data_IF_224311257642
#
_entry.id   IF_224311257642
#
_cell.length_a   1.000
_cell.length_b   1.000
_cell.length_c   1.000
_cell.angle_alpha   90.00
_cell.angle_beta   90.00
_cell.angle_gamma   90.00
#
_symmetry.space_group_name_H-M   'P 1'
#
loop_
_entity.id
_entity.type
_entity.pdbx_description
1 polymer ?
#
# COMPACT_ATOMS: atom_id res chain seq x y z
N UNK A 1 11.69 66.84 -2.59
CA UNK A 1 11.38 67.70 -2.84
C UNK A 1 10.02 67.53 -2.71
N UNK A 2 9.44 68.42 -1.80
CA UNK A 2 7.78 68.37 -1.33
C UNK A 2 6.97 67.39 -0.42
N UNK A 3 6.91 66.83 0.70
CA UNK A 3 5.90 67.28 1.68
C UNK A 3 4.85 68.37 1.62
N UNK A 4 3.76 67.94 2.08
CA UNK A 4 3.15 67.28 2.72
C UNK A 4 1.46 67.47 2.92
N UNK A 5 0.50 67.38 4.26
CA UNK A 5 0.55 66.95 5.35
C UNK A 5 -1.00 66.58 5.93
N UNK A 6 -1.10 65.95 6.83
CA UNK A 6 -2.18 65.51 7.68
C UNK A 6 -3.52 66.49 7.64
N UNK A 7 -4.65 66.44 7.61
CA UNK A 7 -5.22 66.36 8.97
C UNK A 7 -5.99 66.01 10.19
N UNK A 8 -6.14 66.12 11.29
CA UNK A 8 -7.14 65.50 12.28
C UNK A 8 -8.08 66.28 12.70
N UNK A 9 -9.23 65.16 13.49
CA UNK A 9 -10.29 65.66 14.03
C UNK A 9 -11.17 66.66 13.84
N UNK A 10 -12.66 65.76 13.75
CA UNK A 10 -13.62 67.14 14.53
C UNK A 10 -14.48 66.18 15.33
N UNK A 11 -15.05 66.48 16.98
CA UNK A 11 -15.61 65.76 17.27
C UNK A 11 -16.97 66.12 16.72
N UNK A 12 -18.14 65.55 17.18
CA UNK A 12 -19.47 65.88 17.51
C UNK A 12 -20.45 65.09 18.27
N UNK A 13 -20.62 65.21 19.61
CA UNK A 13 -21.34 64.56 20.27
C UNK A 13 -22.89 64.87 19.75
N UNK A 14 -23.87 63.64 20.18
CA UNK A 14 -25.48 63.54 20.30
C UNK A 14 -25.78 63.17 20.70
N UNK A 15 -26.55 62.66 21.87
CA UNK A 15 -27.76 62.22 22.25
C UNK A 15 -28.49 60.29 22.27
N UNK A 16 -28.35 59.99 23.40
CA UNK A 16 -28.84 58.68 23.83
C UNK A 16 -29.94 58.32 22.88
N UNK A 17 -30.87 57.52 22.90
CA UNK A 17 -32.25 56.73 22.84
C UNK A 17 -31.73 55.29 22.84
N UNK A 18 -32.15 54.70 24.49
CA UNK A 18 -32.32 53.63 24.98
C UNK A 18 -33.29 53.07 24.12
N UNK A 19 -33.08 51.64 23.36
CA UNK A 19 -33.71 50.85 22.56
C UNK A 19 -33.27 49.24 23.72
N UNK A 20 -33.99 49.12 24.11
CA UNK A 20 -33.81 47.72 24.97
C UNK A 20 -34.47 46.61 23.77
N UNK A 21 -33.01 46.06 22.98
CA UNK A 21 -33.90 44.96 22.09
C UNK A 21 -33.91 43.77 23.33
N UNK A 22 -34.72 42.92 23.19
CA UNK A 22 -34.37 41.21 24.16
C UNK A 22 -33.75 40.73 22.91
N UNK A 23 -32.29 40.25 22.38
CA UNK A 23 -32.21 39.60 21.86
C UNK A 23 -32.35 38.02 22.86
N UNK A 24 -33.61 37.41 22.58
CA UNK A 24 -33.76 35.88 23.16
C UNK A 24 -32.18 34.54 22.28
N UNK A 25 -31.10 34.56 22.82
CA UNK A 25 -30.46 33.75 22.37
C UNK A 25 -30.61 32.37 22.97
N UNK A 26 -31.34 32.15 21.61
CA UNK A 26 -31.80 30.50 21.03
C UNK A 26 -30.53 29.75 20.81
N UNK A 27 -29.84 29.65 22.28
CA UNK A 27 -28.73 28.72 22.07
C UNK A 27 -29.05 27.33 21.17
N UNK A 28 -28.63 27.54 19.90
CA UNK A 28 -28.48 25.64 19.30
C UNK A 28 -27.26 25.48 19.98
N UNK A 29 -27.45 25.03 20.80
CA UNK A 29 -26.15 23.48 21.11
C UNK A 29 -26.68 22.84 19.95
N UNK A 30 -25.04 23.30 19.15
CA UNK A 30 -24.47 21.94 18.07
C UNK A 30 -24.53 20.83 18.84
N UNK A 31 -25.22 19.64 18.72
CA UNK A 31 -24.92 18.07 19.47
C UNK A 31 -23.60 18.08 18.86
N UNK A 32 -22.54 17.28 19.55
CA UNK A 32 -21.65 16.52 19.15
C UNK A 32 -22.03 15.42 18.19
N UNK A 33 -21.72 15.88 16.96
CA UNK A 33 -22.08 14.34 16.19
C UNK A 33 -21.14 13.75 16.54
N UNK A 34 -21.67 12.63 16.85
CA UNK A 34 -21.39 10.95 16.98
C UNK A 34 -20.67 10.67 16.65
N UNK A 35 -19.04 10.58 16.44
CA UNK A 35 -18.63 9.89 15.19
C UNK A 35 -19.39 8.11 15.32
N UNK A 36 -19.62 8.13 14.11
CA UNK A 36 -20.11 6.86 13.58
C UNK A 36 -18.63 5.98 14.09
N UNK A 37 -19.01 5.16 14.78
CA UNK A 37 -18.30 4.35 14.88
C UNK A 37 -17.15 3.51 13.41
N UNK A 38 -15.71 4.01 13.72
CA UNK A 38 -15.33 3.57 12.50
C UNK A 38 -15.27 1.92 12.62
N UNK A 39 -15.93 1.86 11.76
CA UNK A 39 -16.34 0.23 11.26
C UNK A 39 -14.97 -0.39 10.79
N UNK A 40 -14.44 -1.25 11.88
CA UNK A 40 -13.48 -2.00 11.55
C UNK A 40 -13.52 -2.70 10.00
N UNK A 41 -12.17 -2.86 9.35
CA UNK A 41 -11.92 -3.12 7.74
C UNK A 41 -12.47 -4.61 7.70
N UNK A 42 -13.36 -5.11 6.61
CA UNK A 42 -14.08 -6.48 6.45
C UNK A 42 -12.70 -7.07 6.70
N UNK A 43 -13.38 -8.44 7.28
CA UNK A 43 -12.28 -9.85 7.07
C UNK A 43 -12.46 -10.48 5.71
N UNK A 44 -11.49 -10.09 5.28
CA UNK A 44 -11.47 -10.44 3.53
C UNK A 44 -10.91 -11.96 3.28
N UNK A 45 -11.77 -13.11 2.71
CA UNK A 45 -11.74 -14.01 2.23
C UNK A 45 -11.69 -14.61 0.40
N UNK A 46 -11.03 -14.84 -0.19
CA UNK A 46 -10.96 -15.32 -1.66
C UNK A 46 -11.71 -16.53 -1.79
N UNK A 47 -12.96 -15.96 -2.43
CA UNK A 47 -13.60 -17.18 -2.73
C UNK A 47 -14.07 -16.75 -4.27
N UNK A 48 -13.09 -17.63 -5.23
CA UNK A 48 -13.32 -17.51 -6.41
C UNK A 48 -12.61 -17.04 -7.11
N UNK A 49 -12.74 -15.42 -7.81
CA UNK A 49 -11.76 -14.66 -8.38
C UNK A 49 -12.69 -13.35 -7.35
N UNK A 50 -13.06 -13.42 -5.70
CA UNK A 50 -13.74 -12.28 -5.54
C UNK A 50 -13.16 -12.00 -4.04
N UNK A 51 -13.24 -10.84 -3.45
CA UNK A 51 -12.73 -10.74 -2.17
C UNK A 51 -13.83 -10.84 -1.69
N UNK A 52 -14.22 -11.77 -0.49
CA UNK A 52 -15.78 -10.98 0.57
C UNK A 52 -15.38 -11.02 1.65
N UNK A 53 -16.31 -10.86 2.32
CA UNK A 53 -16.51 -10.81 3.70
C UNK A 53 -17.14 -12.07 4.26
N UNK A 54 -17.59 -12.15 5.65
CA UNK A 54 -17.68 -13.59 6.39
C UNK A 54 -19.92 -13.66 5.69
N UNK A 55 -20.19 -12.30 5.15
CA UNK A 55 -21.87 -12.62 4.82
C UNK A 55 -21.75 -12.39 3.29
N UNK A 56 -20.45 -12.79 2.42
CA UNK A 56 -20.77 -13.22 1.00
C UNK A 56 -20.47 -11.52 0.34
N UNK A 57 -20.46 -10.80 0.92
CA UNK A 57 -20.79 -9.29 0.53
C UNK A 57 -18.97 -9.17 -0.37
N UNK A 58 -19.12 -8.45 -1.87
CA UNK A 58 -18.04 -8.56 -2.48
C UNK A 58 -17.47 -7.33 -2.13
N UNK A 59 -16.19 -7.61 -1.72
CA UNK A 59 -15.07 -6.44 -1.38
C UNK A 59 -13.88 -5.64 -2.22
N UNK A 60 -13.29 -4.76 -1.95
CA UNK A 60 -11.85 -3.87 -3.49
C UNK A 60 -11.03 -3.75 -2.22
N UNK A 61 -10.02 -3.89 -2.40
CA UNK A 61 -8.78 -3.29 -1.46
C UNK A 61 -8.47 -1.76 -2.79
N UNK A 62 -9.31 -0.63 -1.97
CA UNK A 62 -8.76 1.02 -3.21
C UNK A 62 -8.39 1.56 -2.32
N UNK A 63 -7.33 1.95 -2.46
CA UNK A 63 -6.15 3.07 -1.96
C UNK A 63 -4.82 3.24 -1.82
N UNK A 64 -4.03 3.11 -0.98
CA UNK A 64 -2.62 3.97 -1.50
C UNK A 64 -1.29 3.15 -0.70
N UNK A 65 -0.41 3.37 -1.04
CA UNK A 65 1.29 2.32 -0.90
C UNK A 65 1.74 4.04 -0.08
N UNK A 66 1.91 3.28 1.53
CA UNK A 66 2.83 4.34 2.39
C UNK A 66 4.06 4.24 2.77
N UNK A 67 5.45 4.30 1.92
CA UNK A 67 6.46 4.05 1.69
C UNK A 67 7.25 4.28 2.64
N UNK A 68 8.34 3.63 3.07
CA UNK A 68 9.32 4.47 3.96
C UNK A 68 9.57 3.60 5.52
N UNK A 69 8.98 3.02 5.11
CA UNK A 69 9.15 1.47 6.59
C UNK A 69 10.21 0.49 5.55
N UNK A 70 10.22 0.60 4.95
CA UNK A 70 11.34 -0.15 3.99
C UNK A 70 12.55 -0.02 4.30
N UNK A 71 12.92 1.54 4.42
CA UNK A 71 14.24 2.12 3.71
C UNK A 71 15.04 3.18 4.87
N UNK A 72 14.20 3.57 5.57
CA UNK A 72 14.38 4.69 6.33
C UNK A 72 14.75 4.36 7.42
N UNK A 73 14.86 2.62 8.26
CA UNK A 73 15.65 2.00 9.35
C UNK A 73 16.82 1.41 8.85
N UNK A 74 17.08 0.76 7.95
CA UNK A 74 18.26 0.37 7.48
C UNK A 74 19.07 1.80 6.91
N UNK A 75 18.67 2.59 6.37
CA UNK A 75 19.89 3.84 6.22
C UNK A 75 20.29 4.57 7.33
N UNK A 76 19.24 4.26 8.61
CA UNK A 76 19.76 4.74 9.82
C UNK A 76 19.17 6.01 10.30
N UNK A 77 18.02 6.77 9.64
CA UNK A 77 17.80 7.94 10.41
C UNK A 77 16.47 8.18 10.59
N UNK A 78 15.38 6.70 10.77
CA UNK A 78 14.33 6.97 11.49
C UNK A 78 13.44 5.72 10.94
N UNK A 79 12.24 5.25 11.22
CA UNK A 79 11.75 4.48 11.03
C UNK A 79 10.52 3.97 9.82
N UNK A 80 10.39 6.05 9.35
CA UNK A 80 9.19 5.87 8.67
C UNK A 80 9.94 7.40 8.04
N UNK A 81 9.63 7.68 6.71
CA UNK A 81 9.82 8.55 5.85
C UNK A 81 8.63 9.25 6.12
N UNK A 82 8.62 10.69 6.73
CA UNK A 82 7.07 11.91 7.23
C UNK A 82 6.61 10.75 8.16
N UNK A 83 5.49 11.97 8.57
CA UNK A 83 4.56 11.23 9.75
C UNK A 83 3.33 10.02 9.21
N UNK A 84 3.30 9.00 10.09
CA UNK A 84 2.59 8.33 10.52
C UNK A 84 1.34 8.30 11.73
N UNK A 85 1.28 9.40 12.33
CA UNK A 85 0.04 9.41 13.03
C UNK A 85 -1.06 10.01 12.70
N UNK A 86 -2.39 10.02 13.59
CA UNK A 86 -3.82 9.71 13.50
C UNK A 86 -3.83 11.07 12.07
N UNK A 87 -3.60 11.90 12.44
CA UNK A 87 -3.58 13.02 11.05
C UNK A 87 -3.17 12.62 9.83
N UNK A 88 -2.18 11.53 9.50
CA UNK A 88 -1.92 11.78 8.54
C UNK A 88 -2.15 10.48 7.66
N UNK A 89 -2.98 9.55 8.67
CA UNK A 89 -3.85 8.67 8.27
C UNK A 89 -5.25 8.76 8.12
N UNK A 90 -5.69 9.84 8.57
CA UNK A 90 -7.25 11.06 8.64
C UNK A 90 -7.34 11.42 6.78
N UNK A 91 -6.14 12.25 6.52
CA UNK A 91 -6.18 12.51 5.53
C UNK A 91 -6.14 11.13 4.36
N UNK A 92 -5.36 10.11 4.29
CA UNK A 92 -5.75 9.15 2.97
C UNK A 92 -7.21 8.31 3.29
N UNK A 93 -7.82 8.00 4.50
CA UNK A 93 -9.16 7.84 4.25
C UNK A 93 -9.58 9.28 3.88
N UNK A 94 -9.47 10.24 3.95
CA UNK A 94 -10.14 11.49 3.37
C UNK A 94 -10.44 11.82 2.15
N UNK A 95 -9.09 10.55 1.47
CA UNK A 95 -9.56 10.92 -0.21
C UNK A 95 -10.51 9.26 -0.22
N UNK A 96 -11.23 9.06 0.64
CA UNK A 96 -11.92 7.45 0.23
C UNK A 96 -11.54 6.20 -0.09
N UNK A 97 -10.19 6.29 0.35
CA UNK A 97 -9.59 5.17 0.36
C UNK A 97 -9.97 4.58 1.36
N UNK A 98 -9.91 2.84 1.23
CA UNK A 98 -10.29 1.94 2.20
C UNK A 98 -9.02 0.78 2.56
N UNK A 99 -8.04 1.32 1.81
CA UNK A 99 -6.98 0.46 2.33
C UNK A 99 -5.29 0.96 2.19
N UNK A 100 -4.53 0.25 3.13
CA UNK A 100 -3.29 1.47 3.19
C UNK A 100 -2.44 -0.17 2.72
N UNK A 101 -1.53 0.08 1.61
CA UNK A 101 0.15 -1.06 1.65
C UNK A 101 1.10 -0.51 2.71
N UNK A 102 1.06 -1.01 3.09
CA UNK A 102 3.15 -0.58 4.04
C UNK A 102 3.94 -1.67 3.91
N UNK A 103 4.86 -1.01 2.83
CA UNK A 103 6.40 -1.72 3.06
C UNK A 103 7.21 -1.52 4.14
N UNK A 104 7.52 -2.85 4.38
CA UNK A 104 8.87 -3.78 5.39
C UNK A 104 9.59 -3.88 4.74
N UNK A 105 10.82 -4.05 5.78
CA UNK A 105 12.49 -4.51 5.61
C UNK A 105 12.63 -5.57 6.54
N UNK A 106 12.96 -7.01 6.19
CA UNK A 106 13.12 -8.01 6.89
C UNK A 106 14.18 -7.91 8.36
N UNK A 107 15.54 -6.99 7.70
CA UNK A 107 16.57 -6.99 8.55
C UNK A 107 16.30 -6.06 9.56
N UNK A 108 14.77 -5.16 9.52
CA UNK A 108 14.48 -4.17 10.36
C UNK A 108 13.95 -5.00 11.34
N UNK A 109 12.45 -5.43 10.41
CA UNK A 109 11.70 -6.44 11.58
C UNK A 109 12.63 -7.07 12.24
N UNK A 110 13.53 -8.07 11.50
CA UNK A 110 13.98 -8.48 12.82
C UNK A 110 14.93 -8.08 13.62
N UNK A 111 15.83 -7.23 13.42
CA UNK A 111 16.67 -6.19 14.63
C UNK A 111 18.07 -7.08 14.17
N UNK A 112 18.33 -7.27 12.78
CA UNK A 112 19.87 -7.88 12.43
C UNK A 112 20.72 -6.87 12.68
N UNK A 113 21.92 -7.29 12.95
CA UNK A 113 23.27 -6.59 13.57
C UNK A 113 23.70 -5.31 12.86
N UNK A 114 22.82 -4.94 11.51
CA UNK A 114 23.87 -3.97 11.05
C UNK A 114 22.71 -3.26 10.96
N UNK A 115 21.00 -3.22 11.97
CA UNK A 115 20.59 -2.08 11.94
C UNK A 115 20.60 -1.68 13.37
N UNK A 116 20.91 -0.50 13.33
CA UNK A 116 21.00 0.66 14.41
C UNK A 116 20.09 -0.11 15.41
N UNK A 117 20.00 -0.28 16.79
CA UNK A 117 18.89 -0.76 17.23
C UNK A 117 17.32 0.21 17.92
N UNK A 118 17.80 1.77 17.82
CA UNK A 118 16.41 2.58 17.45
C UNK A 118 15.53 1.86 16.50
N UNK A 119 15.55 1.24 15.65
CA UNK A 119 15.35 1.44 14.49
C UNK A 119 15.10 -0.12 13.66
N UNK A 120 15.55 -0.72 14.71
CA UNK A 120 15.39 -2.32 14.13
C UNK A 120 14.34 -2.93 15.74
N UNK A 121 13.90 -4.25 14.71
CA UNK A 121 13.53 -5.41 16.39
C UNK A 121 12.02 -4.73 17.04
N UNK A 122 12.09 -5.08 18.09
CA UNK A 122 10.90 -4.08 18.66
C UNK A 122 10.42 -3.03 18.33
N UNK A 123 11.32 -2.32 18.54
CA UNK A 123 10.83 -0.65 18.16
C UNK A 123 10.49 -0.28 16.58
N UNK A 124 10.76 -1.17 15.47
CA UNK A 124 10.30 -1.24 14.65
C UNK A 124 9.30 -1.78 14.17
N UNK A 125 8.88 -3.20 15.16
CA UNK A 125 7.26 -3.70 15.13
C UNK A 125 6.14 -2.79 15.96
N UNK A 126 6.61 -2.21 17.04
CA UNK A 126 5.85 -1.88 17.68
C UNK A 126 5.35 -0.41 17.02
N UNK A 127 6.58 0.31 16.21
CA UNK A 127 6.02 1.07 15.10
C UNK A 127 4.69 0.46 13.75
N UNK A 128 5.24 -0.71 13.74
CA UNK A 128 4.48 -1.23 12.39
C UNK A 128 3.39 -1.31 13.10
N UNK A 129 3.14 -2.18 14.04
CA UNK A 129 1.79 -2.52 14.73
C UNK A 129 0.79 -0.94 15.24
N UNK A 130 1.68 0.25 15.77
CA UNK A 130 0.84 1.55 15.71
C UNK A 130 0.15 2.13 14.58
N UNK A 131 0.99 1.98 13.24
CA UNK A 131 0.00 2.35 11.93
C UNK A 131 -0.59 0.95 11.57
N UNK A 132 -0.44 0.08 11.41
CA UNK A 132 -1.67 -0.71 11.50
C UNK A 132 -2.84 -0.60 12.45
N UNK A 133 -3.35 -0.51 13.42
CA UNK A 133 -3.73 -0.05 14.41
C UNK A 133 -4.47 1.40 14.14
N UNK A 134 -4.17 2.28 13.50
CA UNK A 134 -4.05 3.76 12.76
C UNK A 134 -5.36 3.44 11.93
N UNK A 135 -4.32 2.68 10.82
CA UNK A 135 -5.17 2.11 9.16
C UNK A 135 -6.41 1.58 9.62
N UNK A 136 -6.56 0.70 10.47
CA UNK A 136 -7.51 0.16 11.31
C UNK A 136 -9.02 0.71 11.58
N UNK A 137 -8.44 1.50 12.53
CA UNK A 137 -9.16 2.74 13.61
C UNK A 137 -9.77 3.72 12.60
N UNK A 138 -9.55 4.15 11.03
CA UNK A 138 -10.14 4.82 10.00
C UNK A 138 -10.66 3.99 8.79
N UNK A 139 -11.03 2.29 9.32
CA UNK A 139 -11.69 2.11 8.99
C UNK A 139 -10.93 1.22 7.22
N UNK A 140 -9.73 0.90 7.22
CA UNK A 140 -9.33 0.99 6.08
C UNK A 140 -8.09 -0.46 6.24
N UNK A 141 -8.23 -1.27 5.55
CA UNK A 141 -7.66 -2.63 5.37
C UNK A 141 -6.14 -2.61 5.22
N UNK A 142 -5.51 -2.84 6.47
CA UNK A 142 -3.89 -2.94 6.19
C UNK A 142 -3.48 -4.06 5.18
N UNK A 143 -2.11 -3.40 4.35
CA UNK A 143 -1.70 -4.80 3.57
C UNK A 143 -0.18 -5.04 4.03
N UNK A 144 0.32 -5.52 4.65
CA UNK A 144 1.87 -5.92 5.23
C UNK A 144 2.28 -6.56 4.19
N UNK A 145 3.73 -6.26 3.62
CA UNK A 145 4.51 -6.72 2.36
C UNK A 145 5.77 -6.45 3.01
N UNK A 146 6.47 -7.15 1.93
CA UNK A 146 7.82 -7.48 2.06
C UNK A 146 8.37 -7.28 1.17
N UNK A 147 9.36 -5.55 1.40
CA UNK A 147 9.48 -4.35 0.12
C UNK A 147 10.89 -4.96 -0.14
N UNK A 148 12.34 -5.00 1.06
CA UNK A 148 13.47 -5.26 0.80
C UNK A 148 13.77 -6.47 1.80
N UNK A 149 14.41 -7.13 0.94
CA UNK A 149 15.44 -8.53 1.32
C UNK A 149 17.07 -8.62 1.62
N UNK A 150 17.59 -9.16 2.32
CA UNK A 150 18.52 -9.59 2.41
C UNK A 150 19.21 -10.33 1.20
N UNK A 151 20.56 -10.51 0.38
CA UNK A 151 20.58 -11.33 -0.31
C UNK A 151 21.99 -10.57 -1.46
N UNK A 152 22.83 -11.29 -1.57
CA UNK A 152 23.85 -10.59 -2.38
C UNK A 152 23.51 -10.87 -4.13
N UNK A 153 22.80 -9.70 -4.99
CA UNK A 153 22.86 -10.00 -6.03
C UNK A 153 23.68 -8.76 -7.01
N UNK A 154 24.61 -9.36 -7.76
CA UNK A 154 25.45 -8.32 -8.72
C UNK A 154 25.29 -8.61 -10.54
N UNK A 155 23.95 -9.11 -10.02
CA UNK A 155 23.57 -9.47 -12.02
C UNK A 155 22.65 -8.18 -12.39
N UNK A 156 21.74 -8.72 -13.84
CA UNK A 156 21.34 -7.62 -14.10
C UNK A 156 20.23 -6.75 -13.46
N UNK A 157 20.28 -5.56 -13.35
CA UNK A 157 19.33 -4.57 -12.48
C UNK A 157 19.69 -5.07 -11.20
N UNK A 158 20.46 -5.00 -10.52
CA UNK A 158 20.88 -4.87 -9.04
C UNK A 158 21.08 -3.53 -8.54
N UNK A 159 20.37 -3.44 -7.53
CA UNK A 159 20.26 -2.06 -7.14
C UNK A 159 21.21 -1.53 -6.22
N UNK A 160 21.96 -3.00 -5.20
CA UNK A 160 23.03 -2.25 -4.60
C UNK A 160 23.56 -3.84 -4.45
N UNK A 161 25.32 -3.30 -3.75
CA UNK A 161 26.09 -4.47 -4.35
C UNK A 161 26.53 -5.42 -2.92
N UNK A 162 25.81 -5.00 -1.96
CA UNK A 162 25.93 -5.82 -0.65
C UNK A 162 25.00 -6.81 0.00
N UNK A 163 24.98 -7.27 0.96
CA UNK A 163 24.17 -8.14 1.20
C UNK A 163 23.25 -8.16 1.85
N UNK A 164 22.95 -6.62 2.61
CA UNK A 164 21.46 -6.20 3.42
C UNK A 164 20.63 -5.70 2.46
N UNK A 165 19.43 -5.97 2.94
CA UNK A 165 18.04 -5.65 2.64
C UNK A 165 18.10 -3.72 2.40
N UNK A 166 19.38 -3.47 1.63
CA UNK A 166 19.45 -2.07 1.29
C UNK A 166 18.67 -1.49 0.59
N UNK A 167 18.44 -2.87 -0.24
CA UNK A 167 17.50 -2.11 -1.91
C UNK A 167 16.68 -3.90 -2.50
N UNK A 168 15.74 -3.34 -3.49
CA UNK A 168 14.90 -4.54 -3.50
C UNK A 168 16.00 -5.67 -4.38
N UNK A 169 16.07 -7.46 -4.35
CA UNK A 169 16.60 -8.61 -4.92
C UNK A 169 15.28 -8.94 -5.40
N UNK A 170 16.35 -10.08 -6.34
CA UNK A 170 15.73 -10.53 -7.27
C UNK A 170 14.49 -11.21 -7.00
N UNK A 171 14.85 -11.89 -5.74
CA UNK A 171 14.33 -13.16 -5.06
C UNK A 171 13.92 -13.19 -3.25
N UNK A 172 13.32 -13.28 -2.77
CA UNK A 172 13.53 -13.67 -1.06
C UNK A 172 14.67 -14.67 -1.06
N UNK A 173 15.47 -14.58 0.35
CA UNK A 173 16.51 -15.22 0.91
C UNK A 173 15.71 -16.54 1.68
N UNK A 174 16.07 -17.42 1.73
CA UNK A 174 15.96 -18.96 2.23
C UNK A 174 17.11 -18.59 4.24
N UNK A 175 17.93 -17.87 4.10
CA UNK A 175 18.19 -17.30 5.00
C UNK A 175 17.43 -16.45 6.37
N UNK A 176 16.72 -15.50 6.03
CA UNK A 176 15.75 -14.80 6.39
C UNK A 176 13.96 -14.24 6.59
N UNK A 177 14.08 -14.27 5.41
CA UNK A 177 12.49 -14.57 4.95
C UNK A 177 11.43 -15.31 5.34
N UNK A 178 11.67 -16.47 5.79
CA UNK A 178 10.96 -17.47 6.09
C UNK A 178 10.88 -17.34 7.66
N UNK A 179 11.92 -16.57 8.26
CA UNK A 179 11.72 -16.09 9.95
C UNK A 179 11.12 -14.74 9.98
N UNK A 180 11.28 -13.92 8.86
CA UNK A 180 10.42 -13.17 9.26
C UNK A 180 8.77 -13.16 8.71
N UNK A 181 8.91 -13.75 7.43
CA UNK A 181 7.00 -14.35 7.64
C UNK A 181 6.45 -15.02 8.57
N UNK A 182 7.53 -15.86 9.07
CA UNK A 182 6.97 -16.72 10.67
C UNK A 182 6.74 -15.66 11.35
N UNK A 183 7.60 -14.22 11.67
CA UNK A 183 7.49 -13.49 12.75
C UNK A 183 6.19 -12.45 12.34
N UNK A 184 6.03 -12.05 11.28
CA UNK A 184 4.79 -11.13 10.91
C UNK A 184 3.50 -11.73 11.03
N UNK A 185 3.54 -13.25 10.47
CA UNK A 185 2.50 -14.10 11.05
C UNK A 185 1.74 -13.84 12.31
N UNK A 186 2.64 -14.27 13.02
CA UNK A 186 2.99 -14.57 14.71
C UNK A 186 1.92 -13.56 15.15
N UNK A 187 2.89 -12.51 14.42
CA UNK A 187 2.05 -11.02 15.72
C UNK A 187 0.54 -10.92 15.14
N UNK A 188 0.37 -11.49 13.17
CA UNK A 188 -1.14 -10.64 13.01
C UNK A 188 -1.80 -12.19 12.84
N UNK A 189 -1.68 -13.33 13.60
CA UNK A 189 -2.61 -14.25 12.79
C UNK A 189 -3.88 -14.33 13.77
N UNK A 190 -4.02 -13.32 14.35
CA UNK A 190 -5.50 -13.46 15.69
C UNK A 190 -6.29 -12.27 14.82
N UNK A 191 -5.88 -11.55 13.88
CA UNK A 191 -5.81 -10.20 13.39
C UNK A 191 -6.13 -9.99 12.09
N UNK A 192 -7.40 -11.20 11.58
CA UNK A 192 -7.66 -11.31 10.29
C UNK A 192 -7.95 -10.44 8.84
N UNK A 193 -7.92 -9.04 9.42
CA UNK A 193 -8.40 -7.99 8.91
C UNK A 193 -6.96 -7.70 8.20
N UNK A 194 -6.11 -8.01 8.96
CA UNK A 194 -4.55 -7.56 8.50
C UNK A 194 -3.99 -8.23 6.69
N UNK A 195 -3.53 -7.76 5.72
CA UNK A 195 -3.49 -8.58 4.57
C UNK A 195 -2.22 -8.69 4.46
N UNK A 196 -1.55 -9.90 4.27
CA UNK A 196 -0.02 -10.08 4.15
C UNK A 196 0.45 -10.07 2.58
N UNK A 197 1.29 -9.30 1.82
CA UNK A 197 1.33 -10.01 0.57
C UNK A 197 3.60 -9.83 0.62
N UNK A 198 3.45 -11.30 0.17
CA UNK A 198 4.72 -12.33 0.18
C UNK A 198 5.97 -11.37 -0.38
N UNK A 199 6.12 -10.88 -1.43
CA UNK A 199 7.13 -10.30 -1.80
C UNK A 199 6.62 -8.96 -2.47
N UNK A 200 7.69 -7.89 -2.49
CA UNK A 200 6.92 -6.65 -3.36
C UNK A 200 7.18 -6.85 -4.96
N UNK A 201 8.24 -7.65 -5.36
CA UNK A 201 8.46 -7.10 -6.52
C UNK A 201 9.31 -8.84 -7.28
N UNK A 202 8.73 -9.75 -7.39
CA UNK A 202 9.86 -10.54 -8.10
C UNK A 202 10.44 -10.26 -9.29
N UNK A 203 11.70 -10.63 -9.81
CA UNK A 203 12.28 -10.51 -11.32
C UNK A 203 13.21 -11.47 -11.24
N UNK A 204 13.19 -12.35 -11.02
CA UNK A 204 14.25 -13.82 -11.13
C UNK A 204 15.00 -14.13 -12.56
N UNK A 205 13.64 -13.82 -13.57
CA UNK A 205 13.95 -13.55 -15.21
C UNK A 205 14.93 -12.38 -15.54
N UNK A 206 15.40 -11.95 -14.51
CA UNK A 206 16.73 -11.25 -14.60
C UNK A 206 18.26 -11.61 -14.33
N UNK A 207 18.05 -13.06 -14.06
CA UNK A 207 19.19 -13.77 -13.31
C UNK A 207 18.85 -14.69 -14.37
N UNK A 208 17.73 -15.61 -14.22
CA UNK A 208 18.13 -16.64 -14.55
C UNK A 208 17.51 -17.04 -16.32
N UNK A 209 18.10 -17.83 -16.83
CA UNK A 209 18.17 -17.55 -18.66
C UNK A 209 16.33 -17.90 -19.71
N UNK A 210 15.66 -18.35 -18.80
CA UNK A 210 14.56 -18.75 -19.49
C UNK A 210 13.47 -18.27 -18.26
N UNK A 211 12.26 -18.38 -18.77
CA UNK A 211 10.74 -17.46 -17.86
C UNK A 211 10.18 -18.60 -17.60
N UNK A 212 10.68 -19.77 -17.66
CA UNK A 212 10.32 -21.64 -17.22
C UNK A 212 11.35 -21.62 -15.98
N UNK A 213 12.39 -21.17 -16.45
CA UNK A 213 13.51 -21.42 -14.67
C UNK A 213 13.37 -20.14 -14.00
N UNK A 214 12.68 -19.09 -14.61
CA UNK A 214 12.02 -17.93 -13.43
C UNK A 214 10.97 -18.39 -12.65
N UNK A 215 9.36 -18.88 -13.83
CA UNK A 215 8.82 -18.93 -12.52
C UNK A 215 8.61 -20.37 -11.79
N UNK A 216 9.61 -21.41 -12.13
CA UNK A 216 9.92 -22.49 -11.18
C UNK A 216 10.91 -22.03 -10.04
N UNK A 217 12.20 -21.03 -10.21
CA UNK A 217 12.62 -20.09 -9.44
C UNK A 217 11.83 -19.69 -8.17
N UNK A 218 11.01 -18.63 -9.21
CA UNK A 218 9.81 -17.94 -8.33
C UNK A 218 8.59 -18.84 -7.65
N UNK A 219 8.51 -20.00 -8.04
CA UNK A 219 7.48 -20.86 -6.72
C UNK A 219 8.73 -21.94 -5.50
N UNK A 220 9.43 -22.64 -6.53
CA UNK A 220 10.11 -23.71 -5.52
C UNK A 220 11.29 -23.08 -4.69
N UNK A 221 11.99 -21.86 -5.22
CA UNK A 221 13.54 -21.39 -4.48
C UNK A 221 14.19 -22.31 -4.93
N UNK A 222 14.99 -22.49 -3.81
CA UNK A 222 16.09 -23.61 -3.93
C UNK A 222 17.46 -22.41 -4.22
N UNK A 223 18.21 -23.52 -5.39
CA UNK A 223 18.92 -22.78 -6.15
C UNK A 223 18.98 -22.40 -7.41
N UNK A 224 18.30 -20.61 -7.50
CA UNK A 224 18.05 -20.27 -8.81
C UNK A 224 19.97 -19.81 -9.79
N UNK A 225 19.96 -20.74 -10.66
CA UNK A 225 20.89 -20.00 -11.58
C UNK A 225 20.60 -18.60 -11.92
N UNK A 226 22.11 -17.82 -11.95
CA UNK A 226 22.02 -15.97 -11.59
C UNK A 226 21.77 -16.06 -10.36
N UNK A 227 21.34 -16.51 -9.46
CA UNK A 227 21.37 -15.91 -8.29
C UNK A 227 22.03 -16.71 -7.34
N UNK A 228 23.08 -15.64 -6.49
CA UNK A 228 24.05 -16.40 -5.59
C UNK A 228 23.64 -16.35 -4.23
N UNK A 229 22.70 -16.18 -3.55
CA UNK A 229 22.17 -17.02 -2.19
C UNK A 229 20.84 -17.85 -2.26
N UNK A 230 21.00 -19.10 -1.77
CA UNK A 230 19.71 -20.05 -1.74
C UNK A 230 18.32 -18.58 -2.01
N UNK A 231 17.29 -19.24 -2.30
CA UNK A 231 16.13 -18.29 -2.87
C UNK A 231 15.41 -18.97 -1.96
N UNK A 232 14.69 -18.50 -1.22
CA UNK A 232 13.06 -18.67 -0.30
C UNK A 232 12.31 -18.27 -1.85
N UNK A 233 11.19 -19.48 -2.34
CA UNK A 233 10.63 -19.66 -3.18
C UNK A 233 9.23 -18.77 -2.59
N UNK A 234 8.09 -18.30 -3.16
CA UNK A 234 6.67 -18.01 -2.82
C UNK A 234 5.62 -19.47 -2.05
N UNK A 235 6.32 -20.50 -2.24
CA UNK A 235 5.83 -21.75 -1.48
C UNK A 235 6.50 -21.46 -0.09
N UNK A 236 7.49 -21.28 -0.35
CA UNK A 236 8.43 -21.49 1.03
C UNK A 236 7.59 -20.18 2.33
N UNK A 237 7.71 -19.16 1.45
CA UNK A 237 7.18 -17.91 2.66
C UNK A 237 5.17 -17.96 2.81
N UNK A 238 4.90 -18.79 1.63
CA UNK A 238 3.31 -19.20 2.44
C UNK A 238 3.56 -20.01 3.28
N UNK A 239 4.16 -21.28 3.11
CA UNK A 239 4.67 -22.20 4.14
C UNK A 239 4.88 -21.59 5.39
N UNK A 240 5.54 -20.70 5.71
CA UNK A 240 6.48 -20.05 6.94
C UNK A 240 5.32 -19.53 7.46
N UNK A 241 3.82 -18.76 6.47
CA UNK A 241 2.65 -17.88 7.00
C UNK A 241 2.10 -18.65 7.85
N UNK A 242 1.56 -19.54 7.14
CA UNK A 242 0.16 -20.80 7.36
C UNK A 242 1.08 -22.13 8.70
N UNK A 243 1.92 -21.87 8.83
CA UNK A 243 3.06 -23.29 9.91
C UNK A 243 2.49 -22.27 11.36
N UNK A 244 2.13 -20.52 11.07
CA UNK A 244 2.08 -20.29 12.84
C UNK A 244 0.46 -20.19 13.44
N UNK A 245 -0.46 -20.80 12.10
CA UNK A 245 -1.75 -21.35 11.83
C UNK A 245 -2.53 -19.86 11.37
N UNK A 246 -1.97 -19.10 10.84
CA UNK A 246 -2.70 -17.64 10.04
C UNK A 246 -3.39 -17.70 9.02
N UNK A 247 -4.86 -17.58 9.17
CA UNK A 247 -5.77 -17.61 8.27
C UNK A 247 -6.57 -16.30 7.42
N UNK A 248 -5.40 -15.17 7.32
CA UNK A 248 -5.48 -13.75 6.97
C UNK A 248 -5.38 -14.14 5.42
N UNK A 249 -5.76 -12.93 4.54
CA UNK A 249 -5.49 -13.15 3.45
C UNK A 249 -4.51 -12.76 2.93
N UNK A 250 -3.43 -13.74 1.92
CA UNK A 250 -2.18 -13.40 1.33
C UNK A 250 -2.27 -13.38 -0.27
N UNK A 251 -1.40 -12.35 -0.62
CA UNK A 251 -0.75 -11.99 -1.98
C UNK A 251 0.47 -12.65 -2.28
N UNK A 252 0.49 -12.92 -3.57
CA UNK A 252 1.44 -13.66 -3.94
C UNK A 252 1.86 -12.81 -5.50
N UNK A 253 2.51 -11.98 -5.50
CA UNK A 253 3.16 -11.49 -6.78
C UNK A 253 3.80 -12.24 -7.99
N UNK A 254 3.18 -11.82 -8.96
CA UNK A 254 4.25 -12.03 -10.57
C UNK A 254 5.25 -11.94 -10.63
N UNK A 255 5.77 -12.39 -11.46
CA UNK A 255 7.68 -11.98 -11.97
C UNK A 255 7.78 -11.13 -12.98
N UNK A 256 8.66 -10.33 -12.88
CA UNK A 256 9.22 -9.24 -13.96
C UNK A 256 8.29 -8.16 -13.12
N UNK A 257 8.96 -7.70 -11.57
CA UNK A 257 8.22 -7.05 -11.04
C UNK A 257 7.09 -6.46 -10.67
N UNK A 258 6.26 -8.20 -10.78
CA UNK A 258 4.88 -8.34 -10.58
C UNK A 258 4.55 -8.11 -11.90
N UNK A 259 5.06 -7.54 -12.84
CA UNK A 259 4.35 -7.15 -13.98
C UNK A 259 3.87 -8.30 -15.24
N UNK A 260 4.40 -9.24 -14.84
CA UNK A 260 4.04 -10.42 -15.59
C UNK A 260 3.07 -11.83 -14.85
N UNK A 261 2.14 -11.95 -14.89
CA UNK A 261 1.04 -13.27 -14.48
C UNK A 261 1.09 -14.21 -15.56
N UNK A 262 1.22 -14.42 -16.59
CA UNK A 262 1.15 -15.08 -17.53
C UNK A 262 1.48 -16.62 -16.53
N UNK A 263 2.53 -17.16 -16.14
CA UNK A 263 2.74 -18.58 -15.40
C UNK A 263 2.14 -18.70 -14.22
N UNK A 264 1.10 -17.40 -13.65
CA UNK A 264 1.02 -17.39 -12.05
C UNK A 264 -0.25 -18.81 -11.66
N UNK A 265 -1.42 -18.79 -13.04
CA UNK A 265 -2.16 -20.28 -12.42
C UNK A 265 -1.73 -21.45 -12.19
N UNK A 266 -0.46 -21.48 -13.34
CA UNK A 266 0.31 -23.08 -13.09
C UNK A 266 1.70 -23.36 -12.24
N UNK A 267 1.58 -21.92 -11.84
CA UNK A 267 2.57 -22.10 -10.69
C UNK A 267 2.28 -21.76 -9.32
N UNK A 268 1.16 -21.67 -9.11
CA UNK A 268 0.05 -20.25 -7.39
C UNK A 268 0.88 -21.28 -6.82
N UNK A 269 1.07 -21.15 -5.30
CA UNK A 269 1.32 -21.83 -4.58
C UNK A 269 0.44 -22.47 -3.66
N UNK A 270 0.01 -23.10 -3.48
CA UNK A 270 -0.84 -24.43 -2.38
C UNK A 270 -1.18 -23.76 -1.25
N UNK A 271 -2.05 -22.82 -1.34
CA UNK A 271 -2.73 -22.53 0.20
C UNK A 271 -3.36 -23.58 1.00
N UNK A 272 -3.26 -24.22 2.29
CA UNK A 272 -4.10 -25.12 2.90
C UNK A 272 -5.22 -24.11 3.63
N UNK A 273 -5.09 -22.64 3.77
CA UNK A 273 -6.35 -21.88 4.30
C UNK A 273 -7.45 -21.63 2.85
N UNK A 274 -6.94 -21.77 1.51
CA UNK A 274 -7.51 -21.88 0.76
C UNK A 274 -7.76 -19.87 0.54
N UNK A 275 -6.91 -19.01 0.99
CA UNK A 275 -7.18 -17.68 1.25
C UNK A 275 -5.75 -17.22 0.53
N UNK A 276 -5.77 -17.10 -0.82
CA UNK A 276 -4.64 -16.51 -1.75
C UNK A 276 -5.05 -15.60 -2.90
N UNK A 277 -4.57 -14.42 -3.36
CA UNK A 277 -5.18 -13.66 -4.19
C UNK A 277 -3.45 -13.51 -5.20
N UNK A 278 -3.86 -12.93 -6.32
CA UNK A 278 -2.63 -12.67 -7.30
C UNK A 278 -2.46 -11.23 -7.25
N UNK A 279 -0.96 -10.75 -6.75
CA UNK A 279 -0.60 -9.29 -7.13
C UNK A 279 0.03 -9.04 -8.00
N UNK A 280 -0.55 -8.15 -8.86
CA UNK A 280 0.47 -6.94 -10.24
C UNK A 280 0.61 -5.32 -9.63
N UNK A 281 1.84 -5.44 -10.87
CA UNK A 281 2.17 -3.66 -10.76
C UNK A 281 2.50 -3.69 -11.80
N UNK A 282 1.79 -2.29 -12.04
CA UNK A 282 2.27 -1.55 -13.74
C UNK A 282 2.53 0.25 -13.41
N UNK A 283 3.32 0.01 -14.45
CA UNK A 283 3.69 1.78 -14.39
C UNK A 283 3.88 2.12 -16.06
N UNK A 284 3.87 2.90 -16.57
CA UNK A 284 3.48 3.28 -18.31
C UNK A 284 4.82 3.03 -18.73
N UNK A 285 6.11 2.54 -17.99
CA UNK A 285 7.09 2.68 -18.77
C UNK A 285 7.32 0.46 -18.82
N UNK A 286 6.19 0.06 -18.20
CA UNK A 286 6.61 -1.17 -18.02
C UNK A 286 6.23 -2.25 -19.36
N UNK A 287 6.79 -3.07 -19.19
CA UNK A 287 6.42 -4.01 -21.38
C UNK A 287 4.67 -4.43 -21.10
N UNK A 288 4.38 -4.45 -20.22
CA UNK A 288 2.51 -4.91 -20.21
C UNK A 288 1.67 -4.12 -19.23
N UNK A 289 1.68 -2.62 -20.30
CA UNK A 289 1.02 -1.48 -20.01
C UNK A 289 -0.23 -1.09 -20.98
N UNK A 290 0.11 -1.94 -21.62
CA UNK A 290 -1.27 -1.87 -22.47
C UNK A 290 -2.50 -2.86 -22.49
N UNK A 291 -4.09 -2.61 -22.62
CA UNK A 291 -4.89 -3.30 -22.43
C UNK A 291 -5.27 -4.55 -22.93
N UNK A 292 -4.07 -4.36 -24.72
CA UNK A 292 -4.36 -5.97 -24.96
C UNK A 292 -2.98 -7.13 -23.86
N UNK A 293 -2.06 -6.47 -23.26
CA UNK A 293 -1.64 -7.36 -22.29
C UNK A 293 -1.90 -8.01 -21.29
N UNK A 294 -2.92 -6.76 -20.57
CA UNK A 294 -3.73 -7.01 -19.65
C UNK A 294 -4.78 -7.99 -19.81
N UNK A 295 -5.77 -7.98 -20.82
CA UNK A 295 -5.93 -8.91 -21.24
C UNK A 295 -5.51 -10.42 -21.37
N UNK A 296 -4.71 -10.58 -22.29
CA UNK A 296 -3.35 -11.70 -21.88
C UNK A 296 -3.20 -12.32 -21.15
N UNK A 297 -2.64 -11.58 -19.85
CA UNK A 297 -1.97 -12.14 -19.09
C UNK A 297 -2.70 -12.14 -17.61
N UNK A 298 -3.36 -10.98 -17.50
CA UNK A 298 -4.16 -10.61 -15.99
C UNK A 298 -5.58 -11.70 -15.83
N UNK A 299 -6.34 -11.38 -17.36
CA UNK A 299 -7.64 -11.91 -17.21
C UNK A 299 -7.97 -13.37 -16.82
N UNK A 300 -6.76 -14.07 -17.62
CA UNK A 300 -6.88 -15.86 -17.25
C UNK A 300 -6.52 -16.01 -15.63
N UNK A 301 -6.30 -15.48 -14.56
CA UNK A 301 -5.62 -15.07 -13.45
C UNK A 301 -7.20 -14.67 -12.91
N UNK A 302 -7.12 -13.67 -12.99
CA UNK A 302 -9.17 -13.22 -12.68
C UNK A 302 -9.48 -13.92 -12.71
N UNK A 303 -9.72 -14.73 -13.43
CA UNK A 303 -10.90 -15.92 -13.60
C UNK A 303 -10.76 -17.00 -12.59
N UNK A 304 -9.76 -17.01 -12.06
CA UNK A 304 -9.31 -18.06 -11.16
C UNK A 304 -9.09 -18.10 -9.53
N UNK A 305 -8.24 -16.77 -9.61
CA UNK A 305 -8.43 -15.78 -7.93
C UNK A 305 -8.71 -14.57 -8.25
N UNK A 306 -8.72 -14.27 -6.83
CA UNK A 306 -8.88 -12.33 -7.02
C UNK A 306 -7.30 -11.67 -7.07
N UNK A 307 -7.77 -10.68 -7.85
CA UNK A 307 -6.41 -9.68 -8.42
C UNK A 307 -6.82 -8.45 -7.76
N UNK A 308 -5.14 -7.98 -7.31
CA UNK A 308 -4.72 -6.93 -6.93
C UNK A 308 -3.96 -6.59 -7.08
N UNK A 309 -4.12 -5.27 -8.08
CA UNK A 309 -2.74 -3.81 -8.20
C UNK A 309 -2.31 -3.43 -7.34
N UNK A 310 -1.19 -4.19 -6.35
CA UNK A 310 -0.42 -3.89 -5.46
C UNK A 310 0.38 -1.99 -5.75
N UNK A 311 0.40 -1.94 -6.81
CA UNK A 311 0.91 -0.77 -7.50
C UNK A 311 0.53 -0.39 -8.81
N UNK A 312 0.18 0.85 -8.48
CA UNK A 312 -0.40 1.43 -10.05
C UNK A 312 0.28 2.81 -10.02
N UNK A 313 1.13 3.69 -11.25
CA UNK A 313 1.43 4.65 -11.39
C UNK A 313 2.03 5.00 -12.42
N UNK A 314 2.46 6.54 -12.47
CA UNK A 314 3.18 6.67 -13.82
C UNK A 314 3.96 7.87 -13.64
N UNK A 315 5.41 8.07 -14.87
CA UNK A 315 6.36 9.17 -14.55
C UNK A 315 6.04 10.24 -14.70
N UNK A 316 5.09 10.64 -15.23
CA UNK A 316 4.95 11.85 -16.23
C UNK A 316 4.03 12.98 -15.09
N UNK A 317 3.65 13.00 -13.54
CA UNK A 317 3.34 14.10 -13.12
C UNK A 317 1.75 13.65 -13.82
N UNK A 318 1.27 13.46 -15.13
CA UNK A 318 -0.46 13.35 -14.90
C UNK A 318 -0.86 12.34 -14.42
N UNK A 319 -2.41 12.09 -15.00
CA UNK A 319 -2.71 10.58 -14.48
C UNK A 319 -3.42 10.09 -15.24
N UNK A 320 -3.36 10.18 -16.72
CA UNK A 320 -3.60 9.49 -18.11
C UNK A 320 -3.20 7.96 -17.97
N UNK A 321 -2.57 7.40 -17.56
CA UNK A 321 -2.24 6.36 -17.67
C UNK A 321 -3.06 5.54 -16.76
N UNK A 322 -3.00 6.19 -15.10
CA UNK A 322 -3.50 5.40 -14.21
C UNK A 322 -5.18 5.30 -14.44
N UNK A 323 -5.06 6.18 -14.94
CA UNK A 323 -6.97 6.59 -15.21
C UNK A 323 -7.70 5.13 -16.50
N UNK A 324 -7.09 4.48 -16.85
CA UNK A 324 -7.27 3.60 -18.06
C UNK A 324 -7.12 2.15 -17.15
N UNK A 325 -6.09 1.92 -16.40
CA UNK A 325 -5.63 1.46 -15.48
C UNK A 325 -7.07 0.88 -14.21
N UNK A 326 -7.67 1.92 -13.81
CA UNK A 326 -8.62 2.12 -12.85
C UNK A 326 -9.81 1.77 -13.49
N UNK A 327 -10.08 2.17 -14.46
CA UNK A 327 -11.22 1.99 -15.69
C UNK A 327 -11.52 0.14 -16.08
N UNK A 328 -9.96 -0.04 -16.29
CA UNK A 328 -10.02 -1.59 -16.88
C UNK A 328 -10.04 -2.75 -15.31
N UNK A 329 -10.16 -2.19 -14.18
CA UNK A 329 -10.23 -2.69 -13.06
C UNK A 329 -11.59 -2.30 -12.65
N UNK A 330 -12.05 -1.32 -12.37
CA UNK A 330 -13.55 -0.99 -12.18
C UNK A 330 -14.45 -1.99 -12.98
N UNK A 331 -14.33 -2.24 -14.17
CA UNK A 331 -15.32 -2.87 -15.17
C UNK A 331 -15.38 -4.15 -14.71
N UNK A 332 -14.42 -4.76 -14.09
CA UNK A 332 -14.61 -6.30 -13.42
C UNK A 332 -14.43 -6.17 -12.21
N UNK A 333 -14.37 -5.45 -11.32
CA UNK A 333 -14.48 -5.47 -9.75
C UNK A 333 -13.19 -5.98 -9.32
N UNK A 334 -12.58 -5.35 -9.28
CA UNK A 334 -10.62 -5.64 -8.86
C UNK A 334 -10.30 -4.59 -7.96
N UNK A 335 -9.32 -4.88 -7.67
CA UNK A 335 -8.43 -3.98 -6.33
C UNK A 335 -7.12 -3.33 -6.89
N UNK A 336 -7.23 -2.14 -6.57
CA UNK A 336 -5.80 -1.17 -7.15
C UNK A 336 -5.30 -0.29 -5.66
N UNK A 337 -4.00 -0.52 -5.86
CA UNK A 337 -3.44 1.03 -4.86
C UNK A 337 -2.56 1.98 -5.31
N UNK A 338 -2.63 3.04 -5.57
CA UNK A 338 -1.83 4.10 -5.96
C UNK A 338 -0.38 4.34 -5.45
N UNK A 339 0.32 4.17 -5.83
CA UNK A 339 2.27 4.23 -5.49
C UNK A 339 2.59 5.65 -5.82
N UNK A 340 2.54 6.68 -5.05
CA UNK A 340 3.07 6.66 -3.48
C UNK A 340 2.23 7.61 -2.46
N UNK A 341 1.94 7.41 -1.61
CA UNK A 341 1.67 8.93 -0.15
C UNK A 341 2.85 9.01 0.46
N UNK A 342 3.45 9.78 -0.36
CA UNK A 342 4.88 10.60 0.06
C UNK A 342 4.88 11.79 -0.42
N UNK A 343 5.91 12.94 0.57
CA UNK A 343 6.03 13.96 -0.65
C UNK A 343 7.18 14.51 -1.35
N UNK A 344 7.44 13.13 -2.19
CA UNK A 344 8.21 13.21 -3.54
C UNK A 344 8.35 13.86 -4.31
N UNK A 345 8.72 14.01 -5.36
CA UNK A 345 8.54 14.43 -6.97
C UNK A 345 7.59 13.34 -7.71
N UNK A 346 6.56 14.21 -8.18
CA UNK A 346 5.39 13.40 -8.75
C UNK A 346 5.99 12.43 -10.19
N UNK A 347 7.37 12.78 -10.83
CA UNK A 347 7.97 12.38 -11.71
C UNK A 347 8.86 11.21 -11.87
N UNK A 348 9.45 11.78 -10.27
CA UNK A 348 10.74 10.52 -10.18
C UNK A 348 10.47 9.59 -9.21
N UNK A 349 9.29 9.53 -8.38
CA UNK A 349 8.88 9.24 -7.59
C UNK A 349 7.15 8.56 -7.25
N UNK A 350 6.78 8.80 -8.17
CA UNK A 350 5.16 8.85 -8.30
C UNK A 350 4.50 9.69 -7.35
N UNK A 351 4.84 10.90 -6.85
CA UNK A 351 4.05 10.93 -5.33
C UNK A 351 2.57 11.45 -5.33
N UNK A 352 1.74 10.75 -4.90
CA UNK A 352 0.25 11.12 -4.85
C UNK A 352 0.30 12.59 -4.11
N UNK A 353 0.98 12.62 -3.13
CA UNK A 353 0.46 14.31 -2.23
C UNK A 353 1.91 15.46 -2.17
N UNK A 354 1.53 16.46 -1.99
CA UNK A 354 2.67 17.32 -2.37
C UNK A 354 2.69 17.95 -0.68
N UNK A 355 1.89 17.44 0.03
CA UNK A 355 1.71 17.94 1.96
C UNK A 355 0.83 16.25 2.24
N UNK A 356 1.62 16.44 3.98
CA UNK A 356 1.15 15.27 4.69
C UNK A 356 -0.52 15.36 5.12
N UNK A 357 -1.24 16.76 4.55
CA UNK A 357 -2.88 16.96 5.21
C UNK A 357 -3.24 16.32 4.07
N UNK A 358 -2.90 15.86 3.00
CA UNK A 358 -3.47 14.84 1.82
C UNK A 358 -3.91 15.90 0.37
N UNK A 359 -3.11 17.36 0.81
CA UNK A 359 -3.09 17.79 -0.56
C UNK A 359 -2.25 17.32 -1.72
N UNK A 360 -3.53 16.44 -3.20
CA UNK A 360 -2.44 16.16 -3.95
C UNK A 360 -1.39 16.90 -4.75
N UNK A 361 -0.49 16.33 -5.57
CA UNK A 361 0.13 16.40 -6.62
C UNK A 361 -1.34 16.36 -7.94
N UNK A 362 -0.58 16.65 -9.27
CA UNK A 362 -1.60 16.77 -10.47
C UNK A 362 -1.26 15.04 -10.51
N UNK A 363 -0.65 14.26 -10.34
CA UNK A 363 -0.81 12.87 -10.51
C UNK A 363 -1.91 11.92 -9.64
N UNK A 364 -1.39 12.82 -8.50
CA UNK A 364 -2.52 12.13 -7.11
C UNK A 364 -3.91 12.52 -7.25
N UNK A 365 -4.12 13.73 -7.69
CA UNK A 365 -5.34 14.18 -7.94
C UNK A 365 -6.23 13.43 -9.09
N UNK A 366 -5.74 12.44 -9.85
CA UNK A 366 -6.78 11.37 -10.82
C UNK A 366 -7.10 10.16 -9.82
N UNK A 367 -6.40 9.69 -8.98
CA UNK A 367 -6.60 8.92 -8.11
C UNK A 367 -7.45 9.55 -6.91
N UNK A 368 -7.20 10.15 -6.01
CA UNK A 368 -8.10 11.08 -5.26
C UNK A 368 -9.75 11.20 -5.83
N UNK A 369 -9.80 11.73 -7.00
CA UNK A 369 -10.91 12.02 -7.23
C UNK A 369 -12.05 10.91 -8.16
N UNK A 370 -10.94 10.17 -8.51
CA UNK A 370 -11.44 8.42 -8.99
C UNK A 370 -12.24 7.88 -7.65
N UNK A 371 -11.61 7.60 -6.86
CA UNK A 371 -12.19 7.12 -5.26
C UNK A 371 -13.37 8.15 -5.01
N UNK A 372 -12.95 8.75 -4.44
CA UNK A 372 -14.21 9.98 -4.49
C UNK A 372 -15.62 9.88 -5.23
N UNK A 373 -15.32 9.51 -6.35
CA UNK A 373 -16.73 9.39 -7.38
C UNK A 373 -16.94 7.77 -7.35
N UNK A 374 -16.37 6.34 -7.08
CA UNK A 374 -16.72 5.47 -6.74
C UNK A 374 -17.56 5.25 -5.43
N UNK A 375 -16.82 5.94 -4.02
CA UNK A 375 -17.75 5.80 -3.06
C UNK A 375 -19.03 6.48 -3.05
N UNK A 376 -19.38 7.69 -3.70
CA UNK A 376 -20.93 8.58 -4.02
C UNK A 376 -21.66 7.52 -4.96
N UNK A 377 -21.21 6.58 -5.86
CA UNK A 377 -22.32 5.47 -6.59
C UNK A 377 -22.39 4.52 -5.86
N UNK A 378 -21.59 3.67 -4.83
CA UNK A 378 -21.92 3.19 -3.83
C UNK A 378 -23.48 3.86 -2.63
N UNK A 379 -22.92 4.50 -2.02
CA UNK A 379 -24.24 5.42 -1.45
C UNK A 379 -25.58 5.42 -1.54
N UNK A 380 -25.25 5.83 -3.52
CA UNK A 380 -26.68 6.32 -4.31
C UNK A 380 -27.34 4.70 -4.62
N UNK A 381 -26.70 3.53 -4.46
CA UNK A 381 -27.23 2.03 -5.05
C UNK A 381 -27.52 1.41 -3.87
N UNK A 382 -27.45 2.20 -2.15
CA UNK A 382 -27.89 1.69 -1.06
C UNK A 382 -29.12 2.38 -0.56
N UNK A 383 -29.23 3.15 -1.41
CA UNK A 383 -30.94 4.46 -0.58
C UNK A 383 -32.02 4.01 -1.69
#
# INVERSE_FOLDING_TARGET
>A
MRHPPCPSRCLSRVLAALTVVLLAASGLTAAPALAAPSATPPVLRAQGNKLVDAQGTTHRLLGVNRSGGEFACVQGWGIFDGPVDDAAVRAIADWKANTVRIPLNEECWLGTANIDPKYGGSNYRTAIDQLVRRVQNHGMTPILELHWSHGQYTGNSAGCADVHASCQKPMPNARYTPAFWTSVATAYKNDPEVVFDLFNEPYPERATPTTGQAWACWRDGGTCQGIGYEVAGMQDLLDAVRATGAKNLVLAAGIAYANDLSGWVRHAPRDPAGNLAAAWHVYNFNACSTEDCWNRTLAPVAAAVPLVAGEIGENTCAHGFIDRVMKWFDDRGFSYLGWTWNTWDCSSGPALISSYDGTPTPFGSGLRDHLRALDTREETTTS
#
